data_IF_074851177318
#
_entry.id   IF_074851177318
#
_cell.length_a   1.000
_cell.length_b   1.000
_cell.length_c   1.000
_cell.angle_alpha   90.00
_cell.angle_beta   90.00
_cell.angle_gamma   90.00
#
_symmetry.space_group_name_H-M   'P 1'
#
loop_
_entity.id
_entity.type
_entity.pdbx_description
1 polymer ?
#
# COMPACT_ATOMS: atom_id res chain seq x y z
N UNK A 1 -6.72 -14.85 -23.40
CA UNK A 1 -7.84 -14.26 -22.30
C UNK A 1 -7.07 -12.57 -21.48
N UNK A 2 -7.21 -12.05 -21.38
CA UNK A 2 -6.96 -10.47 -20.95
C UNK A 2 -6.47 -10.42 -19.93
N UNK A 3 -5.49 -10.61 -19.29
CA UNK A 3 -4.71 -10.59 -17.89
C UNK A 3 -5.52 -9.16 -16.85
N UNK A 4 -6.82 -9.17 -17.05
CA UNK A 4 -7.59 -8.10 -15.93
C UNK A 4 -6.77 -8.99 -14.06
N UNK A 5 -6.43 -9.77 -14.02
CA UNK A 5 -6.23 -10.30 -13.06
C UNK A 5 -4.89 -9.34 -12.08
N UNK A 6 -3.69 -9.19 -12.64
CA UNK A 6 -2.59 -8.77 -12.23
C UNK A 6 -3.13 -7.19 -12.04
N UNK A 7 -3.52 -6.44 -13.24
CA UNK A 7 -4.01 -5.19 -12.60
C UNK A 7 -4.79 -4.53 -11.47
N UNK A 8 -5.78 -5.47 -10.87
CA UNK A 8 -6.96 -5.50 -10.27
C UNK A 8 -5.81 -5.89 -8.71
N UNK A 9 -5.05 -6.91 -8.53
CA UNK A 9 -3.97 -7.18 -7.57
C UNK A 9 -3.38 -5.92 -6.92
N UNK A 10 -2.72 -4.82 -8.06
CA UNK A 10 -1.84 -4.02 -7.87
C UNK A 10 -3.05 -3.07 -7.16
N UNK A 11 -4.09 -3.07 -7.85
CA UNK A 11 -5.26 -1.87 -7.78
C UNK A 11 -5.70 -2.10 -5.89
N UNK A 12 -6.04 -2.95 -5.85
CA UNK A 12 -6.64 -3.64 -4.30
C UNK A 12 -5.27 -3.82 -3.11
N UNK A 13 -4.12 -3.78 -3.66
CA UNK A 13 -3.17 -3.80 -2.30
C UNK A 13 -2.61 -1.97 -2.53
N UNK A 14 -2.68 -1.31 -3.35
CA UNK A 14 -2.26 0.16 -3.40
C UNK A 14 -3.61 0.47 -2.64
N UNK A 15 -5.01 0.05 -2.60
CA UNK A 15 -6.12 0.40 -1.81
C UNK A 15 -5.97 0.49 -0.25
N UNK A 16 -5.79 -1.15 -0.02
CA UNK A 16 -5.42 -1.74 1.16
C UNK A 16 -4.88 -0.86 2.09
N UNK A 17 -3.37 -0.44 1.60
CA UNK A 17 -2.35 0.46 1.96
C UNK A 17 -3.23 1.93 2.13
N UNK A 18 -3.20 2.42 1.09
CA UNK A 18 -4.27 3.72 1.52
C UNK A 18 -5.76 3.42 2.59
N UNK A 19 -5.66 2.82 2.68
CA UNK A 19 -6.82 2.73 3.87
C UNK A 19 -6.17 2.30 5.21
N UNK A 20 -4.88 1.58 5.30
CA UNK A 20 -4.55 1.83 6.71
C UNK A 20 -3.66 3.23 7.09
N UNK A 21 -3.50 3.52 5.78
CA UNK A 21 -3.02 5.22 6.15
C UNK A 21 -3.97 5.86 6.83
N UNK A 22 -5.51 6.24 6.53
CA UNK A 22 -6.64 6.53 6.98
C UNK A 22 -7.02 6.28 8.13
N UNK A 23 -6.48 4.84 8.85
CA UNK A 23 -7.03 4.06 9.89
C UNK A 23 -5.71 4.64 11.13
N UNK A 24 -4.71 4.66 10.75
CA UNK A 24 -3.66 4.79 11.45
C UNK A 24 -3.67 6.08 11.68
N UNK A 25 -3.88 7.32 10.81
CA UNK A 25 -4.60 8.83 10.80
C UNK A 25 -5.56 8.64 11.74
N UNK A 26 -6.58 7.94 12.25
CA UNK A 26 -8.00 8.09 12.87
C UNK A 26 -7.61 8.00 14.14
N UNK A 27 -6.91 6.82 14.20
CA UNK A 27 -6.28 6.49 15.58
C UNK A 27 -4.84 7.45 15.89
N UNK A 28 -4.51 8.60 16.02
CA UNK A 28 -4.35 9.60 15.58
C UNK A 28 -2.58 9.27 15.73
N UNK A 29 -2.41 8.52 14.73
CA UNK A 29 -1.01 8.17 14.24
C UNK A 29 -0.50 9.03 12.59
N UNK A 30 0.55 9.40 12.49
CA UNK A 30 1.05 9.49 11.74
C UNK A 30 2.31 8.38 10.92
N UNK A 31 1.96 7.92 9.42
CA UNK A 31 2.24 6.88 8.71
C UNK A 31 2.88 7.19 7.55
N UNK A 32 3.86 6.47 7.67
CA UNK A 32 4.10 6.50 5.36
C UNK A 32 3.17 6.19 4.82
N UNK A 33 2.13 5.57 5.83
CA UNK A 33 0.78 5.01 4.79
C UNK A 33 -0.17 6.22 4.07
N UNK A 34 0.51 7.43 4.95
CA UNK A 34 -0.74 8.04 4.73
C UNK A 34 -0.39 9.32 3.02
N UNK A 35 1.07 8.48 2.65
CA UNK A 35 1.53 9.85 1.60
C UNK A 35 0.71 8.57 0.50
N UNK A 36 0.18 7.32 0.55
CA UNK A 36 -0.39 6.53 -0.55
C UNK A 36 -1.73 7.03 -0.66
N UNK A 37 -1.71 7.58 -1.90
CA UNK A 37 -3.12 8.10 -2.58
C UNK A 37 -4.14 6.65 -2.92
N UNK A 38 -4.91 6.80 -3.41
CA UNK A 38 -6.17 5.62 -3.74
C UNK A 38 -5.60 5.38 -5.36
N UNK A 39 -5.81 4.13 -5.87
CA UNK A 39 -4.98 3.37 -6.84
C UNK A 39 -5.94 4.40 -8.33
N UNK A 40 -6.89 5.16 -8.12
CA UNK A 40 -7.62 5.81 -9.17
C UNK A 40 -6.43 7.11 -9.58
N UNK A 41 -6.30 7.46 -8.20
CA UNK A 41 -5.89 9.34 -8.26
C UNK A 41 -4.34 8.98 -8.92
N UNK A 42 -3.82 7.36 -9.46
CA UNK A 42 -2.33 7.35 -10.09
C UNK A 42 -3.18 7.53 -11.74
N UNK A 43 -2.19 8.52 -12.30
CA UNK A 43 -2.00 8.40 -13.88
C UNK A 43 -1.84 6.82 -14.59
N UNK A 44 -0.94 6.69 -14.20
CA UNK A 44 0.35 5.35 -14.13
C UNK A 44 0.69 4.50 -12.89
N UNK A 45 0.85 3.20 -13.32
CA UNK A 45 1.44 1.94 -11.97
C UNK A 45 3.05 2.49 -11.98
N UNK A 46 3.16 3.46 -12.52
CA UNK A 46 4.95 4.18 -12.16
C UNK A 46 5.06 4.79 -10.70
N UNK A 47 3.71 5.71 -11.11
CA UNK A 47 3.81 6.81 -9.43
C UNK A 47 3.26 5.94 -8.61
N UNK A 48 2.32 5.11 -8.52
CA UNK A 48 1.98 4.10 -7.31
C UNK A 48 3.15 3.31 -7.09
N UNK A 49 4.11 2.57 -7.91
CA UNK A 49 5.38 1.96 -7.06
C UNK A 49 6.24 2.82 -6.50
N UNK A 50 6.18 4.27 -7.12
CA UNK A 50 7.24 5.36 -6.17
C UNK A 50 6.51 5.58 -4.76
N UNK A 51 5.37 5.75 -4.75
CA UNK A 51 4.65 6.33 -3.42
C UNK A 51 4.61 4.96 -2.90
N UNK A 52 4.61 3.86 -3.12
CA UNK A 52 4.65 2.20 -1.99
C UNK A 52 5.99 2.39 -1.54
N UNK A 53 7.12 2.59 -2.62
CA UNK A 53 8.46 2.58 -2.72
C UNK A 53 9.32 3.79 -1.62
N UNK A 54 8.75 4.78 -1.77
CA UNK A 54 8.84 5.68 -0.47
C UNK A 54 8.27 5.65 0.27
N UNK A 55 7.25 4.97 0.75
CA UNK A 55 6.58 4.31 2.43
C UNK A 55 7.88 3.19 2.58
N UNK A 56 8.07 2.49 1.91
CA UNK A 56 8.88 1.41 2.20
C UNK A 56 10.07 1.60 2.59
N UNK A 57 10.50 2.50 2.72
CA UNK A 57 11.67 3.40 2.69
C UNK A 57 12.13 4.24 4.18
N UNK A 58 10.45 5.18 4.31
CA UNK A 58 10.47 5.51 5.29
C UNK A 58 10.56 4.44 7.00
N UNK A 59 9.30 3.73 6.48
CA UNK A 59 9.58 2.68 7.41
C UNK A 59 10.87 1.75 7.86
N UNK A 60 11.97 1.53 6.58
CA UNK A 60 13.04 1.11 6.68
C UNK A 60 13.95 1.79 7.73
N UNK A 61 13.39 3.06 7.18
CA UNK A 61 14.45 4.12 8.47
C UNK A 61 13.76 4.40 9.76
N UNK A 62 13.56 3.93 10.37
CA UNK A 62 12.15 3.75 11.47
C UNK A 62 10.97 4.84 11.52
N UNK A 63 10.27 5.76 10.53
CA UNK A 63 9.65 6.62 10.76
C UNK A 63 8.23 5.83 11.03
N UNK A 64 8.22 4.50 11.21
CA UNK A 64 6.88 4.21 11.68
C UNK A 64 6.62 4.45 13.32
N UNK A 65 5.17 4.97 13.94
CA UNK A 65 5.48 5.04 15.47
C UNK A 65 5.76 3.61 15.72
N UNK A 66 6.24 3.87 17.05
CA UNK A 66 5.90 3.26 18.00
C UNK A 66 5.77 2.07 18.47
N UNK A 67 4.26 3.30 18.96
CA UNK A 67 2.97 2.43 19.20
C UNK A 67 1.98 1.56 18.39
N UNK A 68 2.79 1.51 17.18
CA UNK A 68 2.27 0.61 16.30
C UNK A 68 3.13 -0.58 16.23
N UNK A 69 3.02 -1.48 16.68
CA UNK A 69 3.35 -3.06 16.49
C UNK A 69 3.61 -3.74 15.19
N UNK A 70 4.53 -4.61 14.63
CA UNK A 70 4.57 -5.10 13.74
C UNK A 70 3.53 -5.15 13.14
N UNK A 71 3.71 -5.18 11.49
CA UNK A 71 2.62 -4.84 10.39
C UNK A 71 2.94 -6.30 9.72
N UNK A 72 1.72 -7.21 9.94
CA UNK A 72 2.01 -8.70 9.05
C UNK A 72 1.09 -7.89 7.89
N UNK A 73 1.65 -8.35 6.40
CA UNK A 73 0.55 -8.71 5.35
C UNK A 73 0.71 -9.71 4.89
N UNK A 74 -0.12 -10.45 4.37
CA UNK A 74 -0.40 -11.61 4.11
C UNK A 74 -0.94 -12.10 2.64
N UNK A 75 -0.60 -12.34 1.60
CA UNK A 75 -1.16 -12.19 1.01
C UNK A 75 -1.65 -13.83 0.12
N UNK A 76 -3.00 -13.99 -0.11
CA UNK A 76 -3.36 -15.52 -0.20
C UNK A 76 -4.08 -15.45 -1.22
N UNK A 77 -3.36 -16.52 -2.12
CA UNK A 77 -4.08 -16.65 -3.54
C UNK A 77 -2.77 -16.79 -4.74
N UNK A 78 -2.89 -18.02 -5.19
CA UNK A 78 -1.72 -18.57 -6.37
C UNK A 78 -2.22 -18.70 -7.92
N UNK A 79 -3.54 -17.30 -7.99
CA UNK A 79 -4.04 -16.93 -9.65
C UNK A 79 -3.33 -15.83 -10.09
N UNK A 80 -3.69 -15.23 -11.37
CA UNK A 80 -2.95 -14.79 -11.98
C UNK A 80 -2.75 -13.08 -11.69
N UNK A 81 -3.24 -12.83 -10.14
CA UNK A 81 -3.83 -11.46 -9.36
C UNK A 81 -2.67 -11.16 -8.62
N UNK A 82 -1.39 -12.33 -8.06
CA UNK A 82 -0.50 -12.21 -7.27
C UNK A 82 0.93 -12.44 -8.26
N UNK A 83 1.12 -11.95 -9.15
CA UNK A 83 2.02 -11.27 -10.14
C UNK A 83 2.36 -10.21 -10.71
#
# INVERSE_FOLDING_TARGET
>A
MFAFGKYAGIVGMINILHGLGLRFLALGHHTPFMQIALAHNYRNSEHARMAIRDAGQEIARGLMPKSIGPIIIVFTGAGNVSQ
#
